data_IF_210727579326
#
_entry.id   IF_210727579326
#
_cell.length_a   1.000
_cell.length_b   1.000
_cell.length_c   1.000
_cell.angle_alpha   90.00
_cell.angle_beta   90.00
_cell.angle_gamma   90.00
#
_symmetry.space_group_name_H-M   'P 1'
#
loop_
_entity.id
_entity.type
_entity.pdbx_description
1 polymer ?
#
# COMPACT_ATOMS: atom_id res chain seq x y z
N UNK A 1 28.45 22.75 36.56
CA UNK A 1 27.33 23.07 35.21
C UNK A 1 27.98 22.23 34.05
N UNK A 2 29.42 21.81 34.34
CA UNK A 2 29.90 21.23 33.38
C UNK A 2 29.12 19.65 33.34
N UNK A 3 29.14 18.75 34.24
CA UNK A 3 28.41 17.62 34.36
C UNK A 3 26.80 17.39 33.84
N UNK A 4 26.13 18.28 34.39
CA UNK A 4 24.72 18.04 33.84
C UNK A 4 24.97 18.58 32.57
N UNK A 5 25.54 19.58 31.58
CA UNK A 5 25.65 19.74 29.96
C UNK A 5 26.21 18.86 29.51
N UNK A 6 26.86 17.89 29.89
CA UNK A 6 27.76 16.55 29.09
C UNK A 6 26.39 15.33 29.36
N UNK A 7 26.04 15.03 30.84
CA UNK A 7 24.67 14.10 31.06
C UNK A 7 23.55 14.60 29.82
N UNK A 8 22.78 15.67 29.74
CA UNK A 8 21.96 16.23 28.74
C UNK A 8 22.60 15.73 27.23
N UNK A 9 23.46 16.12 26.73
CA UNK A 9 23.82 15.78 25.47
C UNK A 9 23.85 14.46 25.40
N UNK A 10 23.74 13.66 26.24
CA UNK A 10 24.65 11.80 25.67
C UNK A 10 23.09 11.32 25.72
N UNK A 11 22.48 11.86 26.82
CA UNK A 11 20.50 11.54 26.83
C UNK A 11 19.85 12.41 25.38
N UNK A 12 20.24 13.37 25.18
CA UNK A 12 19.36 13.78 24.00
C UNK A 12 19.94 12.78 22.33
N UNK A 13 21.23 12.51 22.36
CA UNK A 13 21.88 11.32 21.64
C UNK A 13 21.23 10.35 21.48
N UNK A 14 21.31 9.56 22.71
CA UNK A 14 20.29 8.51 23.06
C UNK A 14 18.68 8.65 22.58
N UNK A 15 18.33 9.76 22.65
CA UNK A 15 17.01 9.80 22.36
C UNK A 15 16.45 10.32 20.78
N UNK A 16 17.22 11.09 20.20
CA UNK A 16 17.36 11.09 18.66
C UNK A 16 17.52 9.88 18.27
N UNK A 17 18.53 9.17 18.28
CA UNK A 17 18.89 7.46 18.33
C UNK A 17 17.58 6.69 18.11
N UNK A 18 17.09 6.48 19.15
CA UNK A 18 15.88 5.97 19.51
C UNK A 18 14.66 6.13 18.46
N UNK A 19 14.44 7.48 18.27
CA UNK A 19 13.47 8.28 17.94
C UNK A 19 13.74 7.75 15.96
N UNK A 20 15.28 7.46 15.83
CA UNK A 20 15.69 7.55 14.44
C UNK A 20 14.98 5.99 14.44
N UNK A 21 15.20 5.34 14.83
CA UNK A 21 15.27 3.74 14.76
C UNK A 21 13.57 3.56 14.71
N UNK A 22 12.77 4.09 15.34
CA UNK A 22 11.50 3.96 15.51
C UNK A 22 10.58 4.49 14.18
N UNK A 23 11.28 5.53 14.02
CA UNK A 23 10.46 6.65 12.43
C UNK A 23 11.31 5.46 11.27
N UNK A 24 11.84 4.70 11.02
CA UNK A 24 12.77 3.49 10.16
C UNK A 24 11.44 2.64 10.39
N UNK A 25 11.27 1.96 11.94
CA UNK A 25 10.50 1.10 12.24
C UNK A 25 8.82 1.37 11.64
N UNK A 26 8.32 2.42 11.73
CA UNK A 26 6.79 3.38 11.78
C UNK A 26 6.69 3.32 9.88
N UNK A 27 7.72 3.46 9.49
CA UNK A 27 7.93 3.14 7.67
C UNK A 27 7.56 2.22 7.23
N UNK A 28 8.38 0.68 7.54
CA UNK A 28 7.98 -0.16 6.98
C UNK A 28 6.92 -0.49 7.64
N UNK A 29 6.25 -0.15 8.61
CA UNK A 29 4.73 -0.72 9.44
C UNK A 29 3.70 -0.24 8.11
N UNK A 30 4.27 1.51 8.32
CA UNK A 30 3.20 2.04 7.12
C UNK A 30 2.99 1.56 5.44
N UNK A 31 4.19 1.15 5.12
CA UNK A 31 4.09 0.53 3.69
C UNK A 31 3.63 -0.79 3.57
N UNK A 32 3.76 -1.71 4.80
CA UNK A 32 2.91 -2.87 4.83
C UNK A 32 2.01 -2.97 4.88
N UNK A 33 1.00 -1.97 5.94
CA UNK A 33 -0.32 -1.59 6.00
C UNK A 33 -1.21 -1.38 4.80
N UNK A 34 -0.02 -0.29 4.01
CA UNK A 34 -1.18 0.15 2.94
C UNK A 34 -0.60 -0.91 1.96
N UNK A 35 -0.10 -1.59 1.83
CA UNK A 35 -0.10 -3.11 0.54
C UNK A 35 -1.31 -3.72 0.96
N UNK A 36 -1.26 -4.26 2.12
CA UNK A 36 -1.97 -4.89 3.01
C UNK A 36 -3.53 -4.75 2.53
N UNK A 37 -4.12 -3.80 2.88
CA UNK A 37 -5.19 -3.09 2.76
C UNK A 37 -5.68 -2.50 0.76
N UNK A 38 -4.28 -2.58 0.43
CA UNK A 38 -4.74 -2.67 -1.35
C UNK A 38 -4.80 -3.92 -2.14
N UNK A 39 -4.28 -4.66 -1.35
CA UNK A 39 -4.72 -6.33 -2.22
C UNK A 39 -5.99 -7.00 -1.43
N UNK A 40 -6.62 -6.21 -0.10
CA UNK A 40 -7.76 -6.49 0.60
C UNK A 40 -9.02 -5.82 -0.56
N UNK A 41 -8.46 -4.80 -0.62
CA UNK A 41 -9.20 -4.23 -1.89
C UNK A 41 -9.58 -4.82 -2.66
N UNK A 42 -8.30 -5.15 -3.62
CA UNK A 42 -8.50 -6.45 -4.39
C UNK A 42 -9.02 -7.47 -4.81
N UNK A 43 -8.87 -8.07 -3.53
CA UNK A 43 -9.69 -9.32 -3.62
C UNK A 43 -10.95 -9.41 -3.29
N UNK A 44 -11.85 -7.59 -2.36
CA UNK A 44 -13.27 -7.80 -2.25
C UNK A 44 -13.97 -7.21 -4.08
N UNK A 45 -13.03 -6.50 -4.44
CA UNK A 45 -13.48 -6.44 -5.59
C UNK A 45 -13.67 -7.54 -6.54
N UNK A 46 -12.72 -8.38 -6.50
CA UNK A 46 -12.77 -9.83 -7.18
C UNK A 46 -13.87 -10.30 -6.98
N UNK A 47 -14.21 -10.64 -5.67
CA UNK A 47 -15.18 -11.76 -4.99
C UNK A 47 -16.53 -10.91 -5.59
N UNK A 48 -16.77 -9.29 -5.74
CA UNK A 48 -18.34 -9.01 -5.94
C UNK A 48 -18.13 -9.14 -7.76
N UNK A 49 -17.36 -9.04 -8.11
CA UNK A 49 -16.88 -9.29 -9.54
C UNK A 49 -17.21 -11.02 -9.97
N UNK A 50 -16.56 -12.09 -9.46
CA UNK A 50 -16.87 -13.27 -9.25
C UNK A 50 -18.23 -13.55 -9.43
N UNK A 51 -18.83 -13.03 -8.38
CA UNK A 51 -20.29 -13.43 -7.59
C UNK A 51 -21.21 -12.83 -9.01
N UNK A 52 -20.92 -11.32 -9.14
CA UNK A 52 -21.55 -10.49 -10.37
C UNK A 52 -21.64 -11.54 -11.68
N UNK A 53 -20.47 -12.35 -12.09
CA UNK A 53 -20.68 -13.27 -12.98
C UNK A 53 -21.06 -14.59 -13.29
N UNK A 54 -21.47 -15.26 -11.96
CA UNK A 54 -22.18 -16.06 -11.77
C UNK A 54 -23.71 -15.61 -11.67
N UNK A 55 -23.84 -14.47 -11.69
CA UNK A 55 -25.47 -14.29 -11.85
C UNK A 55 -25.43 -13.71 -13.39
N UNK A 56 -24.97 -13.00 -13.59
CA UNK A 56 -24.99 -12.61 -15.14
C UNK A 56 -23.46 -12.83 -16.06
N UNK A 57 -23.54 -14.20 -16.63
CA UNK A 57 -22.55 -14.46 -17.80
C UNK A 57 -21.87 -13.49 -18.81
N UNK A 58 -22.98 -12.17 -18.91
CA UNK A 58 -22.54 -11.30 -20.07
C UNK A 58 -21.28 -10.74 -19.44
N UNK A 59 -21.11 -10.49 -18.32
CA UNK A 59 -20.09 -9.55 -17.56
C UNK A 59 -18.11 -10.35 -18.31
N UNK A 60 -18.60 -11.66 -18.36
CA UNK A 60 -17.47 -12.50 -18.58
C UNK A 60 -16.82 -11.93 -19.90
N UNK A 61 -17.82 -10.94 -21.27
CA UNK A 61 -17.58 -10.36 -21.82
C UNK A 61 -16.96 -9.25 -22.28
N UNK A 62 -17.33 -8.11 -20.95
CA UNK A 62 -17.32 -6.88 -20.93
C UNK A 62 -15.76 -6.89 -20.14
N UNK A 63 -15.33 -5.71 -20.94
CA UNK A 63 -13.96 -4.95 -19.68
C UNK A 63 -14.01 -3.81 -18.93
N UNK A 64 -13.54 -4.09 -17.64
CA UNK A 64 -13.75 -2.80 -17.01
C UNK A 64 -13.07 -1.51 -17.72
N UNK A 65 -13.62 -0.50 -17.38
CA UNK A 65 -13.24 0.98 -17.50
C UNK A 65 -13.08 1.97 -16.44
N UNK A 66 -12.13 2.83 -16.65
CA UNK A 66 -11.70 3.99 -15.86
C UNK A 66 -11.15 4.20 -14.21
N UNK A 67 -11.50 3.05 -13.78
CA UNK A 67 -11.00 3.49 -11.95
C UNK A 67 -10.34 2.05 -11.74
N UNK A 68 -10.66 1.03 -12.47
CA UNK A 68 -10.36 -1.14 -11.97
C UNK A 68 -10.53 -1.27 -13.36
N UNK A 69 -9.48 -2.01 -14.41
CA UNK A 69 -9.49 -2.41 -15.13
C UNK A 69 -9.31 -4.10 -15.22
N UNK A 70 -10.66 -4.63 -15.07
CA UNK A 70 -10.90 -6.29 -14.90
C UNK A 70 -10.80 -6.87 -16.70
N UNK A 71 -10.12 -7.86 -16.36
CA UNK A 71 -10.65 -8.74 -17.77
C UNK A 71 -10.89 -10.16 -17.28
N UNK A 72 -11.57 -10.99 -17.59
CA UNK A 72 -11.72 -12.45 -17.48
C UNK A 72 -11.60 -13.10 -18.75
N UNK A 73 -10.53 -14.26 -18.34
CA UNK A 73 -9.73 -14.89 -19.90
C UNK A 73 -10.41 -16.66 -19.27
N UNK A 74 -11.23 -17.36 -20.39
CA UNK A 74 -11.00 -18.67 -19.97
C UNK A 74 -9.45 -19.77 -20.17
N UNK A 75 -9.80 -20.32 -19.34
CA UNK A 75 -8.41 -21.13 -19.19
C UNK A 75 -8.80 -22.45 -18.55
N UNK A 76 -7.94 -23.64 -19.27
CA UNK A 76 -8.44 -24.80 -19.23
C UNK A 76 -8.47 -25.30 -17.77
N UNK A 77 -9.23 -26.35 -17.52
CA UNK A 77 -9.86 -27.19 -16.46
C UNK A 77 -8.18 -27.54 -15.57
N UNK A 78 -7.43 -27.65 -16.27
CA UNK A 78 -6.03 -28.94 -15.71
C UNK A 78 -5.56 -27.10 -14.82
N UNK A 79 -5.25 -26.06 -15.88
CA UNK A 79 -5.09 -24.56 -15.04
C UNK A 79 -5.79 -24.16 -13.85
N UNK A 80 -6.84 -24.28 -13.77
CA UNK A 80 -7.72 -23.69 -12.94
C UNK A 80 -7.94 -24.71 -11.77
N UNK A 81 -7.63 -25.50 -11.61
CA UNK A 81 -7.35 -26.42 -10.45
C UNK A 81 -6.41 -26.92 -10.08
N UNK A 82 -5.11 -25.80 -10.64
CA UNK A 82 -4.06 -25.72 -9.71
C UNK A 82 -3.92 -24.17 -9.57
N UNK A 83 -4.44 -23.23 -10.07
CA UNK A 83 -4.39 -21.47 -10.07
C UNK A 83 -4.24 -21.12 -8.80
N UNK A 84 -3.15 -20.58 -8.32
CA UNK A 84 -2.92 -19.62 -7.07
C UNK A 84 -3.19 -18.06 -7.86
N UNK A 85 -4.04 -17.54 -6.25
CA UNK A 85 -4.12 -16.16 -6.43
C UNK A 85 -2.71 -15.83 -5.59
N UNK A 86 -2.84 -14.59 -7.10
CA UNK A 86 -1.00 -13.69 -6.91
C UNK A 86 -1.11 -11.96 -7.34
N UNK A 87 -0.71 -11.53 -6.11
CA UNK A 87 -0.79 -9.53 -6.50
C UNK A 87 0.92 -9.62 -6.65
N UNK A 88 0.75 -8.32 -7.56
CA UNK A 88 2.01 -8.19 -7.98
C UNK A 88 1.97 -6.71 -8.65
N UNK A 89 2.88 -5.65 -8.47
CA UNK A 89 2.85 -4.41 -9.02
C UNK A 89 3.65 -4.40 -10.64
N UNK A 90 2.93 -3.84 -11.55
CA UNK A 90 2.97 -3.44 -12.56
C UNK A 90 2.56 -1.63 -12.96
N UNK A 91 3.35 -1.60 -14.00
CA UNK A 91 3.09 -0.14 -15.07
C UNK A 91 2.11 -0.32 -16.07
N UNK A 92 0.98 0.43 -16.30
CA UNK A 92 0.39 0.09 -17.15
C UNK A 92 0.28 1.93 -18.01
N UNK A 93 0.37 1.63 -19.24
CA UNK A 93 0.76 2.78 -20.50
C UNK A 93 -1.17 3.02 -20.14
N UNK A 94 -1.22 4.55 -19.68
CA UNK A 94 -2.86 4.97 -20.67
C UNK A 94 -2.91 5.95 -21.24
N UNK A 95 -3.23 5.21 -22.82
CA UNK A 95 -3.56 5.90 -24.04
C UNK A 95 -4.15 7.19 -23.80
N UNK A 96 -4.84 7.22 -22.68
CA UNK A 96 -6.10 8.53 -22.83
C UNK A 96 -5.24 9.49 -22.20
N UNK A 97 -4.51 9.41 -20.89
CA UNK A 97 -3.16 10.43 -20.50
C UNK A 97 -1.83 10.66 -20.65
N UNK A 98 -1.33 9.68 -21.96
CA UNK A 98 -0.28 9.74 -22.30
C UNK A 98 0.67 9.25 -21.18
N UNK A 99 0.19 8.85 -20.18
CA UNK A 99 1.10 8.34 -19.23
C UNK A 99 1.26 6.96 -18.58
N UNK A 100 2.28 6.62 -17.94
CA UNK A 100 2.85 5.27 -17.81
C UNK A 100 1.82 5.39 -16.16
N UNK A 101 1.30 4.43 -15.97
CA UNK A 101 0.76 4.45 -14.39
C UNK A 101 0.75 3.44 -13.63
N UNK A 102 0.91 3.42 -12.39
CA UNK A 102 1.37 2.12 -11.58
C UNK A 102 -0.16 1.50 -11.48
N UNK A 103 0.14 0.46 -11.09
CA UNK A 103 -0.97 -0.56 -10.64
C UNK A 103 -0.53 -1.66 -9.42
N UNK A 104 -1.49 -2.15 -8.59
CA UNK A 104 -1.75 -3.32 -8.17
C UNK A 104 -2.69 -4.08 -8.79
N UNK A 105 -2.00 -5.74 -9.28
CA UNK A 105 -2.58 -6.54 -10.22
C UNK A 105 -2.94 -7.69 -9.05
N UNK A 106 -4.35 -8.15 -9.47
CA UNK A 106 -4.62 -9.21 -8.54
C UNK A 106 -4.87 -10.29 -9.94
N UNK A 107 -4.49 -11.47 -9.70
CA UNK A 107 -5.11 -12.76 -10.72
C UNK A 107 -5.70 -13.97 -9.78
N UNK A 108 -6.73 -13.94 -10.35
CA UNK A 108 -7.27 -15.05 -9.42
C UNK A 108 -7.86 -16.01 -10.67
N UNK A 109 -8.79 -17.22 -10.27
CA UNK A 109 -9.55 -18.30 -11.36
C UNK A 109 -10.75 -18.66 -10.25
N UNK A 110 -11.96 -18.73 -11.32
CA UNK A 110 -12.94 -19.18 -10.07
C UNK A 110 -13.27 -20.48 -11.44
N UNK A 111 -14.36 -20.80 -10.96
CA UNK A 111 -14.92 -22.20 -11.93
C UNK A 111 -16.64 -21.30 -12.11
N UNK A 112 -17.18 -21.92 -13.20
CA UNK A 112 -18.83 -21.42 -13.39
C UNK A 112 -19.47 -22.52 -13.30
N UNK A 113 -20.64 -21.97 -13.15
CA UNK A 113 -21.07 -23.55 -13.15
C UNK A 113 -21.63 -24.36 -14.36
N UNK A 114 -21.55 -23.87 -15.59
CA UNK A 114 -21.14 -24.77 -16.43
C UNK A 114 -20.11 -26.13 -16.61
N UNK A 115 -19.46 -25.53 -15.68
CA UNK A 115 -17.62 -26.31 -15.63
C UNK A 115 -16.58 -25.51 -15.96
N UNK A 116 -16.89 -24.43 -16.89
CA UNK A 116 -15.48 -23.74 -17.14
C UNK A 116 -14.75 -23.24 -16.59
N UNK A 117 -13.58 -23.03 -16.43
CA UNK A 117 -13.06 -22.19 -15.76
C UNK A 117 -12.27 -21.13 -16.20
N UNK A 118 -12.53 -19.51 -15.61
CA UNK A 118 -11.91 -18.32 -15.94
C UNK A 118 -10.74 -17.50 -15.08
N UNK A 119 -9.63 -17.02 -15.38
CA UNK A 119 -8.53 -16.35 -14.82
C UNK A 119 -9.45 -15.16 -15.02
N UNK A 120 -9.10 -13.94 -13.59
CA UNK A 120 -10.05 -12.80 -12.87
C UNK A 120 -8.70 -11.95 -13.11
N UNK A 121 -8.37 -11.14 -14.30
CA UNK A 121 -6.72 -10.37 -13.97
C UNK A 121 -7.90 -9.16 -13.71
N UNK A 122 -7.25 -8.38 -11.89
CA UNK A 122 -8.15 -7.38 -12.04
C UNK A 122 -6.68 -6.23 -11.46
N UNK A 123 -7.21 -5.10 -11.62
CA UNK A 123 -6.17 -3.65 -11.29
C UNK A 123 -6.14 -2.67 -11.09
N UNK A 124 -6.17 -1.92 -10.18
CA UNK A 124 -6.40 -1.01 -9.42
C UNK A 124 -5.30 0.21 -9.95
N UNK A 125 -5.33 1.52 -9.96
CA UNK A 125 -4.20 2.87 -9.87
C UNK A 125 -3.45 2.37 -8.12
N UNK A 126 -2.55 2.77 -7.71
CA UNK A 126 -1.54 2.73 -6.59
C UNK A 126 -1.24 4.39 -6.56
N UNK A 127 -1.44 5.17 -7.57
CA UNK A 127 -0.64 6.49 -7.79
C UNK A 127 -1.19 7.00 -6.20
N UNK A 128 -2.50 7.38 -6.14
CA UNK A 128 -2.99 7.95 -4.96
C UNK A 128 -2.43 6.99 -3.37
N UNK A 129 -1.77 5.88 -3.72
CA UNK A 129 -0.92 5.51 -2.37
C UNK A 129 -0.07 6.20 -2.45
N UNK A 130 0.63 6.02 -3.43
CA UNK A 130 2.23 6.68 -2.96
C UNK A 130 2.04 8.22 -2.76
N UNK A 131 1.46 9.02 -3.16
CA UNK A 131 0.68 10.62 -2.45
C UNK A 131 0.81 10.68 -1.19
N UNK A 132 -0.26 9.53 -0.96
CA UNK A 132 -0.58 9.37 0.74
C UNK A 132 0.63 8.69 1.44
N UNK A 133 1.58 7.58 0.92
CA UNK A 133 2.65 7.51 2.23
C UNK A 133 4.07 8.45 1.93
N UNK A 134 3.88 9.72 0.62
CA UNK A 134 4.72 10.41 0.93
C UNK A 134 4.36 11.76 1.76
N UNK A 135 2.89 11.69 2.22
CA UNK A 135 2.44 13.01 2.97
C UNK A 135 2.47 12.58 4.28
N UNK A 136 2.19 11.02 4.44
CA UNK A 136 2.76 10.64 5.70
C UNK A 136 4.08 10.49 6.36
N UNK A 137 5.02 10.71 5.66
CA UNK A 137 6.70 10.60 5.53
C UNK A 137 6.54 12.40 5.84
N UNK A 138 5.85 12.82 5.58
CA UNK A 138 6.77 14.35 5.58
C UNK A 138 5.82 15.23 7.12
N UNK A 139 4.82 14.41 7.42
CA UNK A 139 4.11 14.63 8.45
C UNK A 139 4.91 13.91 9.76
N UNK A 140 5.51 12.52 9.47
CA UNK A 140 6.10 12.04 10.63
C UNK A 140 7.68 12.85 10.67
N UNK A 141 8.21 13.09 9.74
CA UNK A 141 9.12 14.34 9.66
C UNK A 141 9.27 15.65 10.43
N UNK A 142 7.96 15.94 10.13
CA UNK A 142 7.57 17.73 11.19
C UNK A 142 7.25 17.30 12.28
N UNK A 143 6.90 15.96 12.68
CA UNK A 143 6.11 15.67 13.96
C UNK A 143 7.98 15.48 14.54
N UNK A 144 8.77 14.73 14.09
CA UNK A 144 10.14 14.36 14.90
C UNK A 144 10.96 15.83 15.03
N UNK A 145 10.70 16.83 14.13
CA UNK A 145 11.18 18.05 14.12
C UNK A 145 10.76 18.87 14.95
N UNK A 146 9.22 18.96 15.07
CA UNK A 146 9.02 19.36 16.49
C UNK A 146 9.25 18.85 17.89
N UNK A 147 9.27 17.55 17.88
CA UNK A 147 9.97 16.79 19.04
C UNK A 147 11.15 17.29 19.56
N UNK A 148 12.19 17.16 18.28
CA UNK A 148 13.53 17.95 18.56
C UNK A 148 13.56 19.43 18.90
N UNK A 149 12.93 20.39 18.41
CA UNK A 149 12.50 21.49 19.09
C UNK A 149 11.80 21.70 20.82
N UNK A 150 11.07 20.96 20.53
CA UNK A 150 10.63 20.73 22.35
C UNK A 150 11.23 20.27 22.87
N UNK A 151 12.34 18.93 22.68
CA UNK A 151 13.22 18.98 23.36
C UNK A 151 14.54 19.47 23.99
N UNK A 152 14.95 20.30 23.19
CA UNK A 152 16.02 21.18 23.34
C UNK A 152 15.69 23.02 23.60
N UNK A 153 14.34 23.15 23.69
CA UNK A 153 14.15 23.79 24.45
C UNK A 153 13.96 23.76 26.21
N UNK A 154 13.37 22.78 26.56
CA UNK A 154 12.94 21.83 27.47
C UNK A 154 14.36 22.09 28.17
N UNK A 155 15.30 21.33 27.42
CA UNK A 155 16.86 21.19 28.32
C UNK A 155 17.13 22.57 28.68
N UNK A 156 17.12 23.45 27.37
CA UNK A 156 17.49 24.98 27.95
C UNK A 156 16.80 25.71 28.93
N UNK A 157 15.52 25.72 29.34
CA UNK A 157 14.86 25.79 30.37
C UNK A 157 15.62 25.41 31.35
N UNK A 158 15.36 24.39 31.66
CA UNK A 158 16.43 23.25 32.72
C UNK A 158 17.57 23.71 32.83
N UNK A 159 18.47 24.28 32.38
CA UNK A 159 20.16 24.97 32.36
C UNK A 159 19.84 26.02 32.98
N UNK A 160 19.14 26.96 32.56
CA UNK A 160 18.93 28.16 32.93
C UNK A 160 18.47 28.50 34.35
N UNK A 161 17.43 27.61 34.75
CA UNK A 161 16.52 27.57 36.46
C UNK A 161 17.44 27.07 37.01
#
# INVERSE_FOLDING_TARGET
MKLLSYTYRKLALLLFLLMAVWGVLFYYAIIDEVVDETDDTLENYGEILMESALHDPSILETEGSLMSFYKFTPISEEEGRHYRQVFYDATVYIELEDEDEPVRVMCTAFRMPDGQYYELKLMISILERDDMVEAMLWYLGALFLLFLICTSIGIQLVLKG
#
